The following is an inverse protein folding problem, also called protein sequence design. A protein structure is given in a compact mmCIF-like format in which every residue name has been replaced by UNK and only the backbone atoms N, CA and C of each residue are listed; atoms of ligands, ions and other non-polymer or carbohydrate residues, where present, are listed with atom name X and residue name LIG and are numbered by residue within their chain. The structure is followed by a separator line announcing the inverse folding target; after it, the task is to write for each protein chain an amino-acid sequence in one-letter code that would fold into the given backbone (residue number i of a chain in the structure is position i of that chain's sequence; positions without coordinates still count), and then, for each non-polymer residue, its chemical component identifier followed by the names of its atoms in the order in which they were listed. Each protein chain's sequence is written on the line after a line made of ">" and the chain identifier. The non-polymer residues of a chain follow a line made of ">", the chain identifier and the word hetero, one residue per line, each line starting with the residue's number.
data_IF_527944464271
#
_entry.id   IF_527944464271
#
_cell.length_a   1.000
_cell.length_b   1.000
_cell.length_c   1.000
_cell.angle_alpha   90.00
_cell.angle_beta   90.00
_cell.angle_gamma   90.00
#
_symmetry.space_group_name_H-M   'P 1'
#
loop_
_entity.id
_entity.type
_entity.pdbx_description
1 polymer ?
#
# COMPACT_ATOMS: atom_id res chain seq x y z
N UNK A 1 13.10 5.32 -2.06
CA UNK A 1 13.67 5.70 -0.13
C UNK A 1 13.43 5.01 0.99
N UNK A 2 14.42 4.91 1.91
CA UNK A 2 14.33 4.04 3.08
C UNK A 2 13.48 4.70 3.89
N UNK A 3 12.30 4.24 3.91
CA UNK A 3 11.57 4.39 4.98
C UNK A 3 11.63 3.54 6.28
N UNK A 4 11.79 4.37 7.42
CA UNK A 4 12.22 3.76 8.51
C UNK A 4 11.07 2.92 9.30
N UNK A 5 11.28 1.61 9.27
CA UNK A 5 10.02 0.41 10.46
C UNK A 5 9.20 1.47 11.16
N UNK A 6 9.52 2.23 11.91
CA UNK A 6 8.90 2.44 13.24
C UNK A 6 8.06 3.84 12.28
N UNK A 7 8.28 4.20 10.97
CA UNK A 7 6.88 5.03 10.47
C UNK A 7 5.92 4.59 10.00
N UNK A 8 6.20 2.81 9.83
CA UNK A 8 5.14 2.19 9.16
C UNK A 8 3.84 1.46 10.48
N UNK A 9 3.26 2.44 10.55
CA UNK A 9 1.53 2.40 11.40
C UNK A 9 0.68 2.47 11.14
N UNK A 10 -0.25 1.01 11.46
CA UNK A 10 -1.87 1.06 10.70
C UNK A 10 -2.15 2.32 10.64
N UNK A 11 -2.22 3.87 11.35
CA UNK A 11 -2.80 4.97 11.11
C UNK A 11 -1.67 5.88 9.93
N UNK A 12 -0.53 5.55 9.84
CA UNK A 12 0.00 6.32 8.75
C UNK A 12 -0.57 6.71 7.54
N UNK A 13 -0.33 7.29 7.45
CA UNK A 13 -0.63 8.38 5.92
C UNK A 13 0.73 7.61 4.54
N UNK A 14 -0.14 6.36 4.08
CA UNK A 14 0.96 6.61 2.67
C UNK A 14 1.78 7.63 1.80
N UNK A 15 0.95 8.74 1.82
CA UNK A 15 1.54 9.98 1.01
C UNK A 15 2.01 11.02 1.63
N UNK A 16 1.23 10.78 3.02
CA UNK A 16 1.58 12.42 4.19
C UNK A 16 2.73 11.81 4.97
N UNK A 17 2.36 10.50 5.85
CA UNK A 17 3.47 10.20 6.58
C UNK A 17 4.72 9.60 5.92
N UNK A 18 4.32 8.17 5.04
CA UNK A 18 5.65 8.03 4.56
C UNK A 18 6.35 8.35 3.27
N UNK A 19 5.85 9.60 2.69
CA UNK A 19 6.07 10.16 1.67
C UNK A 19 5.81 9.31 0.48
N UNK A 20 5.31 8.68 0.35
CA UNK A 20 5.35 7.45 -0.83
C UNK A 20 4.50 8.33 -2.50
N UNK A 21 5.03 8.21 -3.33
CA UNK A 21 4.76 8.99 -4.47
C UNK A 21 3.85 7.78 -5.39
N UNK A 22 3.09 8.66 -6.60
CA UNK A 22 2.49 7.76 -6.95
C UNK A 22 3.15 6.44 -7.99
N UNK A 23 4.19 6.64 -8.15
CA UNK A 23 5.40 5.60 -8.85
C UNK A 23 5.68 4.84 -7.31
N UNK A 24 6.30 5.05 -6.24
CA UNK A 24 6.56 4.00 -5.39
C UNK A 24 5.05 3.14 -5.18
N UNK A 25 3.83 3.85 -5.09
CA UNK A 25 2.60 2.99 -4.75
C UNK A 25 2.41 2.07 -6.36
N UNK A 26 2.84 2.17 -7.40
CA UNK A 26 2.52 1.60 -8.46
C UNK A 26 3.99 0.05 -7.84
N UNK A 27 4.76 0.81 -8.06
CA UNK A 27 5.67 -0.67 -7.56
C UNK A 27 5.69 -1.61 -6.42
N UNK A 28 4.85 -0.80 -5.53
CA UNK A 28 4.54 -1.60 -4.51
C UNK A 28 3.14 -2.31 -4.95
N UNK A 29 2.56 -2.17 -5.48
CA UNK A 29 1.12 -2.62 -6.35
C UNK A 29 1.86 -3.80 -6.95
N UNK A 30 2.52 -3.84 -8.16
CA UNK A 30 3.05 -4.39 -8.46
C UNK A 30 3.79 -5.78 -7.69
N UNK A 31 4.48 -5.23 -6.62
CA UNK A 31 5.09 -6.53 -5.80
C UNK A 31 3.73 -7.16 -5.09
N UNK A 32 3.40 -6.94 -4.43
CA UNK A 32 1.61 -7.11 -4.08
C UNK A 32 1.14 -8.41 -5.10
N UNK A 33 0.48 -8.07 -6.28
CA UNK A 33 0.39 -9.07 -7.05
C UNK A 33 0.99 -10.10 -7.49
N UNK A 34 2.52 -9.77 -7.69
CA UNK A 34 3.26 -10.91 -8.01
C UNK A 34 3.08 -11.96 -7.13
N UNK A 35 3.70 -11.59 -5.77
CA UNK A 35 3.59 -11.99 -4.29
C UNK A 35 2.26 -13.14 -3.84
N UNK A 36 1.16 -12.52 -4.45
CA UNK A 36 -0.06 -13.12 -3.70
C UNK A 36 -0.33 -13.89 -4.68
N UNK A 37 -0.37 -13.38 -6.14
CA UNK A 37 -1.29 -13.63 -7.62
C UNK A 37 -2.41 -13.93 -7.87
N UNK A 38 -3.30 -12.18 -7.37
CA UNK A 38 -4.47 -11.40 -7.67
C UNK A 38 -3.82 -9.83 -7.72
N UNK A 39 -4.96 -9.69 -8.89
CA UNK A 39 -4.69 -8.25 -9.35
C UNK A 39 -5.45 -7.01 -8.73
N UNK A 40 -4.14 -6.21 -8.83
CA UNK A 40 -5.27 -4.96 -8.07
C UNK A 40 -5.63 -4.46 -9.24
N UNK A 41 -7.04 -3.75 -8.58
CA UNK A 41 -7.92 -2.86 -9.69
C UNK A 41 -7.64 -0.98 -9.31
N UNK A 42 -6.93 -0.23 -9.98
CA UNK A 42 -6.50 1.14 -9.56
C UNK A 42 -7.84 1.57 -8.54
N UNK A 43 -8.67 1.90 -8.57
CA UNK A 43 -10.93 1.55 -8.48
C UNK A 43 -10.43 1.45 -6.58
N UNK A 44 -10.23 -0.03 -6.45
CA UNK A 44 -9.95 0.12 -5.06
C UNK A 44 -9.23 0.06 -4.36
N UNK A 45 -7.69 1.15 -4.86
CA UNK A 45 -7.18 1.75 -3.83
C UNK A 45 -7.00 2.65 -4.05
N UNK A 46 -8.27 3.76 -4.48
CA UNK A 46 -8.11 4.97 -4.51
C UNK A 46 -9.02 5.48 -3.03
N UNK A 47 -9.48 4.42 -1.73
CA UNK A 47 -10.06 4.86 -0.98
C UNK A 47 -8.89 4.11 -0.05
N UNK A 48 -7.90 3.81 -0.21
CA UNK A 48 -6.31 2.76 0.48
C UNK A 48 -5.90 4.51 0.88
N UNK A 49 -5.96 5.14 1.80
CA UNK A 49 -4.94 5.99 2.82
C UNK A 49 -3.88 5.93 3.28
N UNK A 50 -4.03 4.60 4.33
CA UNK A 50 -3.69 4.52 5.47
C UNK A 50 -2.92 3.45 5.36
N UNK A 51 -1.77 2.69 5.57
CA UNK A 51 -0.84 1.49 5.74
C UNK A 51 -1.85 0.21 6.17
N UNK A 52 -2.71 0.74 7.32
CA UNK A 52 -3.47 -0.31 8.33
C UNK A 52 -4.80 -0.83 6.84
N UNK A 53 -5.24 0.24 6.35
CA UNK A 53 -6.24 0.00 5.24
C UNK A 53 -5.79 -0.63 4.32
N UNK A 54 -4.54 -0.63 3.94
CA UNK A 54 -4.09 -1.96 2.70
C UNK A 54 -3.91 -2.55 3.18
N UNK A 55 -2.86 -2.78 4.34
CA UNK A 55 -2.56 -4.44 4.66
C UNK A 55 -4.70 -4.69 4.84
N UNK A 56 -5.63 -4.41 4.97
CA UNK A 56 -6.89 -4.97 5.32
C UNK A 56 -7.04 -4.71 3.66
N UNK A 57 -7.02 -3.93 2.83
CA UNK A 57 -7.46 -5.00 1.64
C UNK A 57 -6.80 -5.84 1.00
N UNK A 58 -5.44 -6.44 1.26
CA UNK A 58 -4.47 -7.29 0.95
C UNK A 58 -5.18 -8.42 1.31
N UNK A 59 -5.47 -8.31 2.97
CA UNK A 59 -6.13 -9.40 3.65
C UNK A 59 -7.74 -9.97 2.97
N UNK A 60 -8.15 -8.83 2.36
CA UNK A 60 -9.48 -9.36 1.93
C UNK A 60 -9.49 -9.86 0.56
N UNK A 61 -8.55 -10.11 -0.07
CA UNK A 61 -7.79 -10.41 -1.49
C UNK A 61 -7.50 -12.05 -1.42
N UNK A 62 -6.70 -12.26 -0.48
CA UNK A 62 -5.74 -13.53 -0.16
C UNK A 62 -7.40 -14.61 0.30
#
# INVERSE_FOLDING_TARGET
>A
MEIEAEKIKPEALLKEDLGLDSLDFVDIVVIVERTFGFKIKPEEMADVKTVGAFYNYIESKL
#
